data_IF_910403894994
#
_entry.id   IF_910403894994
#
_cell.length_a   1.000
_cell.length_b   1.000
_cell.length_c   1.000
_cell.angle_alpha   90.00
_cell.angle_beta   90.00
_cell.angle_gamma   90.00
#
_symmetry.space_group_name_H-M   'P 1'
#
loop_
_entity.id
_entity.type
_entity.pdbx_description
1 polymer ?
#
# COMPACT_ATOMS: atom_id res chain seq x y z
N UNK A 1 -2.20 -0.11 9.99
CA UNK A 1 -1.29 1.33 11.04
C UNK A 1 0.20 0.52 12.26
N UNK A 2 0.75 1.00 11.90
CA UNK A 2 2.27 1.10 12.74
C UNK A 2 2.29 1.55 14.18
N UNK A 3 1.64 2.66 14.65
CA UNK A 3 1.41 2.62 15.80
C UNK A 3 -0.21 2.82 16.83
N UNK A 4 -0.51 2.43 17.80
CA UNK A 4 -1.14 1.92 18.87
C UNK A 4 -2.20 3.35 18.47
N UNK A 5 -1.56 4.48 18.57
CA UNK A 5 -2.22 5.66 18.55
C UNK A 5 -3.16 5.53 17.77
N UNK A 6 -2.79 5.10 16.53
CA UNK A 6 -3.30 5.72 15.35
C UNK A 6 -4.49 4.19 14.82
N UNK A 7 -4.41 2.87 15.23
CA UNK A 7 -5.24 1.66 15.34
C UNK A 7 -6.61 2.32 15.77
N UNK A 8 -7.31 3.23 16.47
CA UNK A 8 -8.38 3.74 16.40
C UNK A 8 -8.88 4.27 15.22
N UNK A 9 -8.16 4.85 14.41
CA UNK A 9 -8.75 5.66 13.11
C UNK A 9 -9.29 4.93 12.27
N UNK A 10 -8.96 3.91 11.68
CA UNK A 10 -9.35 2.78 11.20
C UNK A 10 -11.19 2.10 11.57
N UNK A 11 -11.18 2.07 13.01
CA UNK A 11 -12.86 2.11 13.59
C UNK A 11 -13.87 3.40 12.58
N UNK A 12 -13.15 4.55 12.63
CA UNK A 12 -14.07 5.56 11.84
C UNK A 12 -14.67 5.35 10.39
N UNK A 13 -13.08 4.83 9.81
CA UNK A 13 -12.90 4.96 8.13
C UNK A 13 -14.23 3.69 8.26
N UNK A 14 -14.30 2.68 9.04
CA UNK A 14 -15.37 1.15 8.53
C UNK A 14 -16.33 1.86 8.72
N UNK A 15 -17.10 2.57 9.96
CA UNK A 15 -18.04 3.40 10.17
C UNK A 15 -18.71 3.97 9.21
N UNK A 16 -18.09 5.02 8.03
CA UNK A 16 -18.15 5.58 7.32
C UNK A 16 -18.46 4.87 6.33
N UNK A 17 -17.27 4.19 5.57
CA UNK A 17 -17.87 3.31 4.58
C UNK A 17 -18.79 2.28 4.60
N UNK A 18 -19.19 1.64 5.44
CA UNK A 18 -20.34 1.00 5.82
C UNK A 18 -21.77 1.59 6.03
N UNK A 19 -21.99 2.59 6.90
CA UNK A 19 -23.04 2.76 7.09
C UNK A 19 -23.50 4.46 6.54
N UNK A 20 -22.47 5.29 5.38
CA UNK A 20 -22.88 6.33 5.05
C UNK A 20 -23.62 5.83 3.48
N UNK A 21 -24.69 6.84 3.52
CA UNK A 21 -25.72 6.40 2.60
C UNK A 21 -25.18 6.11 1.28
N UNK A 22 -24.58 7.04 0.71
CA UNK A 22 -24.08 6.97 -0.66
C UNK A 22 -22.91 5.96 -0.83
N UNK A 23 -21.56 5.80 0.33
CA UNK A 23 -20.48 4.69 0.12
C UNK A 23 -21.16 3.36 0.08
N UNK A 24 -22.06 2.73 1.47
CA UNK A 24 -22.47 1.61 1.17
C UNK A 24 -23.47 1.51 0.29
N UNK A 25 -23.82 1.84 -0.75
CA UNK A 25 -24.63 1.51 -1.86
C UNK A 25 -23.84 1.76 -3.21
N UNK A 26 -22.63 2.35 -3.35
CA UNK A 26 -21.59 2.30 -4.13
C UNK A 26 -21.57 1.71 -5.04
N UNK A 27 -20.99 0.23 -4.16
CA UNK A 27 -20.39 -1.04 -5.34
C UNK A 27 -19.15 -1.21 -5.30
N UNK A 28 -18.45 -0.54 -4.07
CA UNK A 28 -17.13 -0.41 -3.61
C UNK A 28 -17.02 -1.64 -3.11
N UNK A 29 -16.05 -2.44 -3.59
CA UNK A 29 -15.74 -3.31 -3.32
C UNK A 29 -14.19 -3.23 -2.08
N UNK A 30 -14.69 -3.14 -1.10
CA UNK A 30 -14.06 -2.90 0.05
C UNK A 30 -13.46 -4.91 0.60
N UNK A 31 -11.79 -4.39 0.06
CA UNK A 31 -11.31 -5.63 0.34
C UNK A 31 -10.50 -5.75 1.81
N UNK A 32 -11.03 -6.59 3.08
CA UNK A 32 -9.91 -6.47 3.63
C UNK A 32 -8.89 -7.60 4.19
N UNK A 33 -7.74 -7.16 4.24
CA UNK A 33 -6.22 -7.52 4.07
C UNK A 33 -6.78 -8.90 5.48
N UNK A 34 -6.46 -9.90 5.19
CA UNK A 34 -6.68 -10.84 5.73
C UNK A 34 -5.08 -12.22 5.95
N UNK A 35 -4.55 -11.55 4.87
CA UNK A 35 -3.16 -12.44 4.85
C UNK A 35 -1.78 -12.21 5.79
N UNK A 36 -1.63 -13.25 6.49
CA UNK A 36 -0.50 -12.76 7.62
C UNK A 36 0.93 -13.18 6.84
N UNK A 37 2.28 -12.49 7.22
CA UNK A 37 3.26 -12.54 6.67
C UNK A 37 3.83 -13.42 6.97
N UNK A 38 5.34 -13.87 7.26
CA UNK A 38 6.08 -15.25 7.04
C UNK A 38 6.10 -15.27 8.08
N UNK A 39 6.00 -14.52 9.48
CA UNK A 39 6.03 -14.45 10.69
C UNK A 39 4.83 -14.55 11.78
N UNK A 40 3.57 -15.05 11.01
CA UNK A 40 2.53 -15.50 11.17
C UNK A 40 1.72 -14.09 11.87
N UNK A 41 2.20 -12.67 11.21
CA UNK A 41 1.47 -11.13 12.01
C UNK A 41 1.08 -10.59 10.67
N UNK A 42 -0.30 -9.88 11.30
CA UNK A 42 -0.54 -9.44 10.12
C UNK A 42 -0.11 -7.73 9.80
N UNK A 43 0.44 -7.80 8.58
CA UNK A 43 1.09 -6.88 8.15
C UNK A 43 0.82 -5.20 8.70
N UNK A 44 1.55 -4.31 8.76
CA UNK A 44 0.90 -3.22 9.55
C UNK A 44 0.97 -2.35 8.22
N UNK A 45 -0.19 -2.16 7.05
CA UNK A 45 0.01 -1.43 6.19
C UNK A 45 -0.55 -0.02 6.21
N UNK A 46 -0.05 1.33 6.03
CA UNK A 46 -0.62 2.60 5.65
C UNK A 46 -0.84 3.03 4.57
N UNK A 47 -1.71 4.22 4.27
CA UNK A 47 -2.01 4.64 3.20
C UNK A 47 -0.88 5.59 2.75
N UNK A 48 0.19 5.56 3.19
CA UNK A 48 1.26 6.61 2.59
C UNK A 48 2.07 5.19 2.02
N UNK A 49 2.08 4.10 2.24
CA UNK A 49 2.78 3.64 1.89
C UNK A 49 2.48 2.69 0.71
N UNK A 50 1.34 3.00 -0.42
CA UNK A 50 0.61 2.73 -1.14
C UNK A 50 0.34 3.68 -2.50
N UNK A 51 0.99 3.37 -3.36
CA UNK A 51 0.32 4.16 -4.62
C UNK A 51 -0.04 3.30 -5.78
N UNK A 52 -1.45 3.61 -6.29
CA UNK A 52 -1.91 2.63 -7.48
C UNK A 52 -1.51 3.76 -8.96
N UNK A 53 -0.42 2.86 -9.06
CA UNK A 53 -0.30 3.24 -11.00
C UNK A 53 -1.06 3.31 -12.06
N UNK A 54 -2.19 2.73 -11.81
CA UNK A 54 -3.30 2.47 -13.28
C UNK A 54 -3.02 1.10 -13.50
N UNK A 55 -3.82 0.34 -14.58
CA UNK A 55 -3.20 -1.04 -15.13
C UNK A 55 -3.31 -2.10 -14.19
N UNK A 56 -3.87 -2.29 -13.24
CA UNK A 56 -3.68 -3.56 -12.28
C UNK A 56 -2.43 -2.98 -11.67
N UNK A 57 -1.64 -1.97 -11.61
CA UNK A 57 -0.13 -1.82 -10.88
C UNK A 57 0.14 -1.47 -9.70
N UNK A 58 0.41 -1.59 -8.67
CA UNK A 58 0.25 -1.51 -7.41
C UNK A 58 1.98 -1.14 -6.78
N UNK A 59 2.35 0.40 -6.32
CA UNK A 59 3.67 0.46 -5.36
C UNK A 59 3.42 0.17 -4.42
N UNK A 60 4.25 -0.26 -3.58
CA UNK A 60 4.22 -0.36 -1.96
C UNK A 60 5.45 0.11 -1.43
N UNK A 61 5.42 0.45 -0.21
CA UNK A 61 6.79 1.07 0.80
C UNK A 61 7.09 -0.39 1.40
N UNK A 62 6.66 -1.41 1.98
CA UNK A 62 7.02 -2.53 2.50
C UNK A 62 6.48 -3.96 1.90
N UNK A 63 7.52 -4.94 2.01
CA UNK A 63 6.87 -6.32 1.92
C UNK A 63 5.63 -6.89 2.12
N UNK A 64 4.34 -7.03 1.18
CA UNK A 64 3.29 -7.28 1.65
C UNK A 64 2.97 -8.43 0.14
N UNK A 65 2.90 -9.95 0.72
CA UNK A 65 2.74 -11.28 -0.18
C UNK A 65 1.21 -11.12 -0.89
N UNK A 66 1.21 -11.18 -1.77
CA UNK A 66 0.47 -11.49 -3.14
C UNK A 66 -0.96 -11.14 -2.49
N UNK A 67 -1.64 -10.29 -3.04
CA UNK A 67 -3.10 -9.19 -2.97
C UNK A 67 -3.95 -10.53 -3.61
N UNK A 68 -3.80 -10.65 -4.69
CA UNK A 68 -4.47 -11.20 -5.75
C UNK A 68 -5.11 -10.62 -6.69
N UNK A 69 -4.81 -9.24 -6.21
CA UNK A 69 -6.15 -8.52 -6.96
C UNK A 69 -5.28 -7.66 -7.91
N UNK A 70 -4.29 -7.39 -7.83
CA UNK A 70 -3.68 -6.58 -8.35
C UNK A 70 -2.72 -7.33 -9.68
N UNK A 71 -2.20 -7.44 -10.68
CA UNK A 71 -1.70 -7.74 -11.60
C UNK A 71 0.17 -7.78 -11.23
N UNK A 72 0.26 -6.85 -10.94
CA UNK A 72 1.77 -6.55 -10.77
C UNK A 72 1.66 -5.80 -9.08
N UNK A 73 2.81 -6.04 -8.51
CA UNK A 73 3.35 -5.02 -7.19
C UNK A 73 4.45 -4.88 -7.47
N UNK A 74 5.19 -3.73 -7.72
CA UNK A 74 6.27 -3.05 -7.32
C UNK A 74 6.47 -2.71 -5.91
N UNK A 75 7.44 -3.69 -4.88
CA UNK A 75 7.99 -3.52 -3.87
C UNK A 75 9.00 -2.69 -3.42
N UNK A 76 9.38 -1.35 -2.95
CA UNK A 76 10.24 -0.57 -2.46
C UNK A 76 10.50 -0.77 -1.12
N UNK A 77 11.97 -1.44 -0.91
CA UNK A 77 12.32 -1.40 0.52
C UNK A 77 12.93 0.09 1.01
N UNK A 78 12.06 0.52 1.59
CA UNK A 78 12.19 1.76 2.27
C UNK A 78 13.69 0.88 3.54
N UNK A 79 15.11 1.82 3.03
CA UNK A 79 15.70 1.72 4.51
C UNK A 79 15.79 1.77 5.98
N UNK A 80 15.62 1.10 6.90
CA UNK A 80 15.01 1.11 8.35
C UNK A 80 16.51 2.58 8.83
N UNK A 81 15.65 3.63 8.07
CA UNK A 81 15.68 4.80 9.12
C UNK A 81 15.24 5.42 9.77
N UNK A 82 15.58 6.00 10.78
CA UNK A 82 14.31 6.77 11.59
C UNK A 82 13.85 8.13 10.33
N UNK A 83 14.27 8.56 9.34
CA UNK A 83 13.63 9.86 8.67
C UNK A 83 12.52 9.61 7.68
N UNK A 84 12.74 8.17 7.76
CA UNK A 84 11.72 8.04 6.36
C UNK A 84 10.68 6.96 7.12
N UNK A 85 9.27 7.52 7.13
CA UNK A 85 7.99 6.89 7.62
C UNK A 85 7.25 6.25 6.47
N UNK A 86 7.23 6.85 5.20
CA UNK A 86 6.13 6.08 4.38
C UNK A 86 6.83 6.37 3.01
N UNK A 87 6.78 5.57 2.22
CA UNK A 87 6.59 5.61 0.30
C UNK A 87 6.43 6.95 0.00
N UNK A 88 5.72 7.62 0.29
CA UNK A 88 4.85 8.82 -0.37
C UNK A 88 5.69 9.86 -0.11
N UNK A 89 6.69 10.04 1.35
CA UNK A 89 7.17 10.92 1.56
C UNK A 89 8.50 10.83 1.25
N UNK A 90 8.92 10.02 0.52
CA UNK A 90 10.38 9.49 -0.80
C UNK A 90 10.37 9.39 -1.87
N UNK A 91 9.10 9.36 -2.39
CA UNK A 91 8.26 8.77 -4.09
C UNK A 91 6.89 9.76 -3.96
N UNK A 92 7.18 10.31 -5.20
CA UNK A 92 5.63 10.93 -5.14
C UNK A 92 5.10 10.75 -6.51
N UNK A 93 4.21 10.76 -7.42
CA UNK A 93 4.11 10.82 -8.67
C UNK A 93 3.63 12.64 -9.07
N UNK A 94 4.45 12.92 -10.11
CA UNK A 94 4.32 14.05 -10.94
C UNK A 94 3.53 14.30 -11.82
N UNK A 95 3.28 13.25 -12.50
CA UNK A 95 2.63 12.89 -13.68
C UNK A 95 2.78 11.62 -14.11
N UNK A 96 2.22 11.47 -15.31
CA UNK A 96 1.39 10.01 -16.14
C UNK A 96 2.89 9.71 -16.30
N UNK A 97 4.53 9.62 -16.22
CA UNK A 97 5.42 9.37 -16.79
C UNK A 97 6.99 9.89 -15.73
N UNK A 98 6.41 10.71 -14.77
CA UNK A 98 7.16 10.99 -14.00
C UNK A 98 7.08 11.28 -12.72
N UNK A 99 8.34 11.20 -11.45
CA UNK A 99 8.00 10.92 -10.23
C UNK A 99 9.52 12.02 -9.76
N UNK A 100 8.84 12.40 -8.37
CA UNK A 100 9.97 12.95 -8.03
C UNK A 100 10.18 11.96 -6.29
N UNK A 101 11.97 11.60 -6.30
CA UNK A 101 13.01 10.99 -5.37
C UNK A 101 13.36 11.78 -4.58
N UNK A 102 13.60 11.55 -3.17
CA UNK A 102 14.55 11.57 -2.34
C UNK A 102 15.69 10.97 -2.95
N UNK A 103 16.71 12.29 -2.86
CA UNK A 103 18.05 12.25 -3.75
C UNK A 103 18.58 11.10 -3.06
N UNK A 104 18.52 11.44 -1.40
CA UNK A 104 19.88 10.88 -0.89
C UNK A 104 19.58 8.88 -1.00
N UNK A 105 18.28 8.44 -1.18
CA UNK A 105 17.74 6.94 -1.39
C UNK A 105 18.30 6.39 -3.06
N UNK A 106 18.56 7.28 -3.87
CA UNK A 106 18.34 6.81 -5.54
C UNK A 106 19.51 5.71 -5.13
N UNK A 107 20.38 5.00 -4.36
CA UNK A 107 21.74 4.39 -4.28
C UNK A 107 21.36 3.16 -3.13
N UNK A 108 20.31 3.78 -2.31
CA UNK A 108 20.13 2.23 -1.60
C UNK A 108 18.68 2.11 -1.33
N UNK A 109 18.05 1.83 -2.12
CA UNK A 109 16.67 1.39 -2.20
C UNK A 109 16.79 0.19 -3.10
N UNK A 110 16.04 -0.83 -2.35
CA UNK A 110 15.72 -2.23 -3.39
C UNK A 110 14.76 -2.03 -3.73
N UNK A 111 14.77 -2.57 -5.00
CA UNK A 111 12.71 -2.09 -5.69
C UNK A 111 12.81 -3.79 -6.46
N UNK A 112 12.02 -4.34 -6.64
CA UNK A 112 11.43 -5.76 -7.11
C UNK A 112 9.94 -5.55 -7.14
N UNK A 113 10.10 -6.56 -8.36
CA UNK A 113 8.15 -6.74 -8.95
C UNK A 113 7.94 -7.96 -8.56
N UNK A 114 6.86 -8.31 -7.79
CA UNK A 114 6.09 -9.67 -7.62
C UNK A 114 4.94 -9.65 -8.80
N UNK A 115 5.13 -10.50 -9.79
CA UNK A 115 3.88 -10.77 -10.66
C UNK A 115 2.96 -11.63 -9.96
N UNK A 116 2.01 -11.02 -9.50
CA UNK A 116 0.46 -11.77 -8.86
C UNK A 116 -0.55 -12.63 -10.13
N UNK A 117 -0.62 -13.98 -10.15
CA UNK A 117 -1.67 -14.27 -11.30
C UNK A 117 -3.23 -13.73 -10.82
N UNK A 118 -3.78 -12.89 -11.63
CA UNK A 118 -5.27 -12.83 -11.39
C UNK A 118 -6.04 -13.94 -10.57
N UNK A 119 -6.93 -13.64 -9.39
CA UNK A 119 -7.20 -14.85 -9.24
C UNK A 119 -8.97 -15.21 -10.31
N UNK A 120 -8.94 -14.74 -11.49
CA UNK A 120 -9.53 -14.87 -12.38
C UNK A 120 -9.38 -14.91 -14.33
N UNK A 121 -8.25 -15.75 -13.82
CA UNK A 121 -7.83 -16.31 -15.46
C UNK A 121 -8.66 -17.85 -15.86
#
# INVERSE_FOLDING_TARGET
MAKSARQNELLLLHTVFRFHPYLSTSGLNIVEWQTKNANDEYPTIEGGDVAYLGQSILLIGEDIAGTGVFRQIIVVIIPPQRDYMHLDTIISSVGKHAFTLHSPLTEIMEIFTVETRCIND
#
